data_IF_869676892923
#
_entry.id   IF_869676892923
#
_cell.length_a   1.000
_cell.length_b   1.000
_cell.length_c   1.000
_cell.angle_alpha   90.00
_cell.angle_beta   90.00
_cell.angle_gamma   90.00
#
_symmetry.space_group_name_H-M   'P 1'
#
loop_
_entity.id
_entity.type
_entity.pdbx_description
1 polymer ?
#
# COMPACT_ATOMS: atom_id res chain seq x y z
N UNK A 1 1.08 7.29 -8.73
CA UNK A 1 0.56 7.06 -9.95
C UNK A 1 -0.18 5.75 -9.85
N UNK A 2 -1.60 5.37 -10.13
CA UNK A 2 -2.55 4.36 -10.29
C UNK A 2 -1.28 2.94 -11.18
N UNK A 3 -1.15 1.71 -11.03
CA UNK A 3 -1.06 0.75 -11.38
C UNK A 3 -2.04 0.00 -12.65
N UNK A 4 -1.48 0.32 -13.46
CA UNK A 4 -2.28 -0.09 -15.27
C UNK A 4 -1.92 -1.59 -16.17
N UNK A 5 -0.50 -1.42 -15.62
CA UNK A 5 0.14 -2.45 -16.50
C UNK A 5 0.88 -3.75 -15.73
N UNK A 6 0.80 -5.04 -16.68
CA UNK A 6 1.88 -6.24 -16.10
C UNK A 6 2.71 -6.03 -15.71
N UNK A 7 3.81 -4.87 -16.50
CA UNK A 7 5.60 -4.35 -16.01
C UNK A 7 4.92 -3.80 -14.59
N UNK A 8 3.97 -3.19 -14.85
CA UNK A 8 3.85 -1.91 -13.77
C UNK A 8 3.56 -2.68 -12.07
N UNK A 9 2.40 -3.82 -12.53
CA UNK A 9 2.46 -4.77 -11.19
C UNK A 9 4.06 -5.36 -10.66
N UNK A 10 4.53 -5.67 -11.80
CA UNK A 10 5.79 -6.31 -11.43
C UNK A 10 7.47 -4.99 -10.74
N UNK A 11 6.95 -4.38 -11.31
CA UNK A 11 7.56 -3.10 -9.83
C UNK A 11 6.97 -2.73 -8.85
N UNK A 12 5.45 -3.08 -8.79
CA UNK A 12 4.63 -2.40 -7.61
C UNK A 12 5.17 -3.81 -6.41
N UNK A 13 5.36 -4.80 -7.01
CA UNK A 13 5.91 -5.97 -5.78
C UNK A 13 7.08 -5.98 -5.84
N UNK A 14 7.86 -5.81 -6.05
CA UNK A 14 9.51 -5.57 -6.08
C UNK A 14 9.60 -4.43 -5.20
N UNK A 15 8.97 -3.21 -5.26
CA UNK A 15 9.20 -1.74 -4.68
C UNK A 15 8.30 -2.29 -3.02
N UNK A 16 7.14 -3.08 -2.98
CA UNK A 16 6.61 -3.28 -2.08
C UNK A 16 7.66 -4.20 -0.99
N UNK A 17 8.20 -5.38 -1.61
CA UNK A 17 9.10 -6.39 -1.04
C UNK A 17 10.25 -5.69 -0.22
N UNK A 18 11.00 -4.36 -0.85
CA UNK A 18 12.27 -3.77 -0.95
C UNK A 18 11.51 -2.40 0.56
N UNK A 19 10.53 -2.20 0.55
CA UNK A 19 9.67 -1.37 1.46
C UNK A 19 9.69 -2.24 2.87
N UNK A 20 9.04 -3.37 2.97
CA UNK A 20 8.45 -4.00 3.95
C UNK A 20 9.80 -5.12 4.80
N UNK A 21 10.89 -5.29 3.53
CA UNK A 21 11.81 -6.34 4.38
C UNK A 21 13.48 -5.69 4.40
N UNK A 22 13.91 -5.37 2.90
CA UNK A 22 14.68 -4.04 3.25
C UNK A 22 14.96 -3.98 1.58
N UNK A 23 15.71 -2.80 0.97
CA UNK A 23 15.63 -2.08 -0.06
C UNK A 23 16.79 -2.89 -1.17
N UNK A 24 17.45 -3.91 -0.31
CA UNK A 24 17.84 -4.54 -1.33
C UNK A 24 17.49 -6.14 -1.77
N UNK A 25 16.13 -6.36 -0.62
CA UNK A 25 15.42 -7.95 -1.37
C UNK A 25 14.94 -7.54 -2.83
N UNK A 26 15.31 -8.74 -3.76
CA UNK A 26 14.20 -9.45 -4.73
C UNK A 26 13.47 -10.30 -4.69
N UNK A 27 12.12 -10.46 -5.56
CA UNK A 27 11.31 -11.12 -5.62
C UNK A 27 11.44 -12.16 -6.99
N UNK A 28 10.83 -13.11 -7.14
CA UNK A 28 10.27 -13.91 -8.32
C UNK A 28 8.71 -13.20 -8.23
N UNK A 29 9.02 -12.43 -9.74
CA UNK A 29 7.43 -11.74 -10.52
C UNK A 29 6.64 -12.30 -10.43
N UNK A 30 5.45 -12.02 -9.97
CA UNK A 30 4.25 -12.66 -9.92
C UNK A 30 4.29 -13.62 -8.68
N UNK A 31 5.10 -13.63 -7.73
CA UNK A 31 5.01 -14.66 -6.55
C UNK A 31 3.89 -14.40 -5.62
N UNK A 32 3.87 -13.23 -5.40
CA UNK A 32 2.83 -11.96 -4.89
C UNK A 32 1.75 -11.68 -4.98
N UNK A 33 1.71 -11.09 -6.27
CA UNK A 33 0.59 -10.56 -6.85
C UNK A 33 0.79 -10.62 -8.27
N UNK A 34 -0.02 -11.61 -9.27
CA UNK A 34 0.12 -11.66 -10.13
C UNK A 34 -0.81 -10.42 -11.01
N UNK A 35 -0.06 -10.85 -12.17
CA UNK A 35 -0.89 -9.62 -13.53
C UNK A 35 -2.28 -9.83 -13.20
N UNK A 36 -3.13 -10.63 -13.00
CA UNK A 36 -4.38 -10.67 -12.77
C UNK A 36 -5.18 -10.08 -11.71
N UNK A 37 -4.22 -9.85 -10.89
CA UNK A 37 -4.94 -8.74 -9.83
C UNK A 37 -5.61 -7.63 -10.35
N UNK A 38 -5.11 -7.07 -11.53
CA UNK A 38 -6.00 -6.31 -12.22
C UNK A 38 -7.42 -5.93 -12.77
N UNK A 39 -7.77 -7.41 -13.42
CA UNK A 39 -8.77 -7.56 -13.63
C UNK A 39 -9.73 -7.34 -12.36
N UNK A 40 -9.72 -7.45 -11.31
CA UNK A 40 -10.32 -7.24 -9.75
C UNK A 40 -10.44 -5.62 -9.86
N UNK A 41 -12.16 -4.92 -10.22
CA UNK A 41 -12.15 -3.58 -10.47
C UNK A 41 -12.15 -2.87 -8.79
N UNK A 42 -12.27 -3.29 -7.66
CA UNK A 42 -12.46 -3.08 -6.50
C UNK A 42 -11.09 -2.59 -5.97
N UNK A 43 -10.10 -3.40 -6.69
CA UNK A 43 -8.67 -3.46 -6.10
C UNK A 43 -7.87 -2.29 -7.12
N UNK A 44 -7.13 -1.34 -6.28
CA UNK A 44 -6.00 -0.76 -7.01
C UNK A 44 -4.72 -0.43 -6.16
N UNK A 45 -3.61 -0.90 -7.35
CA UNK A 45 -2.55 -0.66 -6.70
C UNK A 45 -2.09 1.00 -7.10
N UNK A 46 -1.41 1.33 -6.09
CA UNK A 46 -0.54 2.79 -6.59
C UNK A 46 0.89 2.23 -6.29
N UNK A 47 1.67 3.09 -6.86
CA UNK A 47 3.13 2.88 -7.13
C UNK A 47 3.42 4.45 -6.82
N UNK A 48 4.58 4.44 -6.10
CA UNK A 48 4.52 5.79 -5.52
C UNK A 48 6.27 5.58 -6.40
N UNK A 49 6.38 7.35 -7.36
CA UNK A 49 7.85 7.64 -8.10
C UNK A 49 8.42 8.76 -8.08
N UNK A 50 9.62 8.81 -7.46
CA UNK A 50 10.52 9.77 -8.20
C UNK A 50 11.29 10.12 -8.89
N UNK A 51 11.27 11.25 -10.05
CA UNK A 51 12.10 11.21 -11.14
C UNK A 51 12.00 9.71 -11.54
N UNK A 52 10.95 9.15 -12.11
CA UNK A 52 10.68 7.45 -12.75
C UNK A 52 11.45 6.52 -12.03
N UNK A 53 11.87 6.77 -10.77
CA UNK A 53 12.19 5.31 -9.93
C UNK A 53 10.98 5.37 -8.80
N UNK A 54 10.78 3.86 -8.39
CA UNK A 54 9.97 3.46 -7.62
C UNK A 54 10.50 3.39 -6.34
N UNK A 55 9.80 4.19 -5.61
CA UNK A 55 10.27 4.29 -3.97
C UNK A 55 9.30 3.99 -3.19
N UNK A 56 7.87 3.80 -3.24
CA UNK A 56 6.72 3.50 -2.46
C UNK A 56 5.54 2.45 -3.05
N UNK A 57 4.76 2.19 -2.23
CA UNK A 57 3.71 1.41 -2.73
C UNK A 57 2.21 1.61 -1.75
N UNK A 58 1.27 1.46 -1.85
CA UNK A 58 -0.03 1.47 -1.60
C UNK A 58 -1.27 0.51 -2.16
N UNK A 59 -2.02 -0.15 -1.28
CA UNK A 59 -2.95 -0.65 -2.16
C UNK A 59 -4.65 -0.13 -1.95
N UNK A 60 -5.55 -0.43 -2.23
CA UNK A 60 -6.70 0.15 -1.92
C UNK A 60 -8.07 -0.72 -2.29
N UNK A 61 -8.39 -1.09 -1.48
CA UNK A 61 -10.07 -2.34 -1.80
C UNK A 61 -11.37 -1.60 -1.44
N UNK A 62 -12.23 -1.49 -2.64
CA UNK A 62 -13.14 -0.26 -1.91
C UNK A 62 -13.88 -1.64 -2.10
N UNK A 63 -15.43 -1.72 -1.19
CA UNK A 63 -16.52 -2.08 -1.05
C UNK A 63 -17.45 -0.90 -0.93
N UNK A 64 -18.79 -1.39 -1.16
CA UNK A 64 -20.06 -0.50 -1.15
C UNK A 64 -20.05 0.19 0.42
N UNK A 65 -19.02 0.23 0.94
CA UNK A 65 -19.15 0.44 2.95
C UNK A 65 -18.27 1.23 2.92
N UNK A 66 -16.94 1.01 2.83
CA UNK A 66 -15.48 1.30 2.83
C UNK A 66 -14.47 1.35 1.79
N UNK A 67 -13.20 2.30 2.21
CA UNK A 67 -12.34 1.89 1.54
C UNK A 67 -11.34 1.36 2.72
N UNK A 68 -11.06 0.04 2.07
CA UNK A 68 -9.60 -0.47 3.06
C UNK A 68 -8.38 -0.40 2.22
N UNK A 69 -7.32 0.30 3.46
CA UNK A 69 -6.18 0.63 2.40
C UNK A 69 -5.08 -0.49 3.42
N UNK A 70 -4.32 -0.89 2.57
CA UNK A 70 -3.07 -1.95 2.62
C UNK A 70 -2.05 -1.86 1.88
N UNK A 71 -0.81 -2.58 2.88
CA UNK A 71 0.53 -2.43 2.15
C UNK A 71 1.42 -1.02 1.75
N UNK A 72 0.77 -0.06 2.49
CA UNK A 72 1.36 1.27 2.54
C UNK A 72 2.77 1.41 3.24
N UNK A 73 3.89 1.33 2.27
CA UNK A 73 5.06 1.26 2.57
C UNK A 73 6.03 2.12 1.48
N UNK A 74 7.04 2.31 1.86
CA UNK A 74 8.45 3.47 1.15
C UNK A 74 9.60 2.33 1.24
N UNK A 75 10.95 2.13 0.51
CA UNK A 75 11.98 2.02 0.67
C UNK A 75 12.81 3.03 1.32
N UNK A 76 13.48 2.70 2.44
CA UNK A 76 14.27 2.69 3.99
C UNK A 76 14.71 4.19 3.39
N UNK A 77 15.48 4.25 1.97
CA UNK A 77 16.51 5.68 2.14
C UNK A 77 15.42 6.76 1.74
N UNK A 78 14.10 6.70 0.95
CA UNK A 78 12.91 7.66 1.27
C UNK A 78 12.44 8.20 1.88
N UNK A 79 12.28 7.41 3.65
CA UNK A 79 11.64 7.79 3.94
C UNK A 79 11.78 8.82 5.07
N UNK A 80 10.92 9.70 5.54
CA UNK A 80 10.72 10.99 6.00
C UNK A 80 10.56 12.15 5.29
N UNK A 81 10.61 11.89 4.12
CA UNK A 81 10.08 12.92 3.09
C UNK A 81 8.21 13.10 2.66
N UNK A 82 7.57 12.64 3.04
CA UNK A 82 6.63 12.59 3.29
C UNK A 82 5.28 11.86 1.87
N UNK A 83 6.43 11.01 1.28
CA UNK A 83 5.96 10.05 0.47
C UNK A 83 4.91 9.32 1.02
N UNK A 84 4.58 8.44 2.21
CA UNK A 84 4.20 7.61 2.28
C UNK A 84 2.23 7.92 2.63
N UNK A 85 2.53 9.68 3.06
CA UNK A 85 1.56 10.33 3.56
C UNK A 85 0.58 10.52 1.62
N UNK A 86 1.74 11.02 0.93
CA UNK A 86 0.90 11.09 -0.35
C UNK A 86 0.60 9.94 -1.02
N UNK A 87 1.23 8.55 -0.69
CA UNK A 87 0.79 7.50 -1.04
C UNK A 87 -0.93 7.01 -0.14
N UNK A 88 -0.58 7.14 1.09
CA UNK A 88 -1.98 7.22 2.01
C UNK A 88 -3.00 7.98 1.42
N UNK A 89 -2.60 9.59 0.91
CA UNK A 89 -4.12 10.43 0.28
C UNK A 89 -4.60 9.85 -1.12
N UNK A 90 -3.21 9.24 -2.14
CA UNK A 90 -4.06 8.50 -3.13
C UNK A 90 -4.60 7.28 -2.97
N UNK A 91 -4.67 6.65 -2.28
CA UNK A 91 -5.44 5.08 -1.55
C UNK A 91 -6.62 5.57 -1.26
N UNK A 92 -6.67 6.87 -0.01
CA UNK A 92 -8.03 7.54 0.19
C UNK A 92 -9.18 7.83 -0.71
N UNK A 93 -8.74 8.56 -1.55
CA UNK A 93 -9.37 9.27 -2.54
C UNK A 93 -10.03 8.37 -4.19
N UNK A 94 -9.99 6.90 -4.06
CA UNK A 94 -10.42 6.36 -4.73
C UNK A 94 -11.45 5.72 -4.73
N UNK A 95 -12.54 6.29 -3.67
CA UNK A 95 -14.03 7.17 -3.46
C UNK A 95 -13.88 7.86 -2.30
N UNK A 96 -13.91 9.38 -2.38
CA UNK A 96 -14.11 10.08 -1.12
C UNK A 96 -15.41 10.14 -0.45
N UNK A 97 -16.87 9.91 -1.43
CA UNK A 97 -17.60 9.65 -0.53
C UNK A 97 -17.62 8.26 0.89
N UNK A 98 -16.83 7.52 0.67
CA UNK A 98 -16.71 6.44 1.92
C UNK A 98 -15.49 6.27 2.89
N UNK A 99 -16.18 6.25 3.77
CA UNK A 99 -14.61 6.29 5.10
C UNK A 99 -13.57 5.05 4.39
N UNK A 100 -12.52 5.90 4.96
CA UNK A 100 -11.14 4.21 4.52
C UNK A 100 -11.00 4.00 6.27
N UNK A 101 -10.05 2.87 5.90
CA UNK A 101 -10.40 2.20 7.27
C UNK A 101 -8.95 1.08 6.80
N UNK A 102 -8.05 1.09 7.25
CA UNK A 102 -7.04 0.69 8.24
C UNK A 102 -5.76 0.22 9.00
N UNK A 103 -5.34 -0.65 8.88
CA UNK A 103 -4.45 -1.14 9.96
C UNK A 103 -3.03 -0.64 9.97
N UNK A 104 -2.60 0.08 11.09
CA UNK A 104 -1.26 0.46 10.99
C UNK A 104 -0.13 -0.04 11.56
N UNK A 105 1.45 -0.17 11.03
CA UNK A 105 2.26 -0.82 12.17
C UNK A 105 2.54 0.38 12.73
N UNK A 106 2.68 0.59 14.30
CA UNK A 106 3.54 1.50 15.11
C UNK A 106 4.09 2.41 14.79
N UNK A 107 4.92 2.06 14.01
CA UNK A 107 5.74 3.20 13.35
C UNK A 107 4.68 4.41 11.89
N UNK A 108 4.17 4.00 11.57
CA UNK A 108 2.83 4.40 10.95
C UNK A 108 1.96 5.35 11.47
N UNK A 109 1.36 5.20 12.91
CA UNK A 109 0.53 5.93 13.72
C UNK A 109 0.44 6.60 13.58
N UNK A 110 1.38 7.69 13.41
CA UNK A 110 1.56 8.94 13.44
C UNK A 110 1.25 9.88 12.36
N UNK A 111 1.92 9.22 11.50
CA UNK A 111 1.46 9.48 9.70
C UNK A 111 -0.37 9.68 9.95
N UNK A 112 -0.55 8.23 10.43
CA UNK A 112 -2.69 8.54 10.13
C UNK A 112 -3.33 9.10 10.91
N UNK A 113 -3.02 9.31 12.28
CA UNK A 113 -3.00 10.31 13.00
C UNK A 113 -3.57 11.62 12.59
N UNK A 114 -2.34 12.29 11.58
CA UNK A 114 -2.41 13.74 11.54
C UNK A 114 -3.17 13.62 9.77
N UNK A 115 -3.52 12.36 9.57
CA UNK A 115 -4.26 12.80 7.86
C UNK A 115 -5.54 12.35 8.51
N UNK A 116 -5.81 12.40 9.81
CA UNK A 116 -7.04 12.23 10.66
C UNK A 116 -7.94 10.85 11.05
N UNK A 117 -7.30 9.87 10.94
CA UNK A 117 -7.72 8.70 11.20
C UNK A 117 -7.98 8.62 12.84
N UNK A 118 -8.29 7.77 13.07
CA UNK A 118 -9.64 7.78 14.81
C UNK A 118 -9.21 6.00 14.81
N UNK A 119 -8.41 5.56 16.16
CA UNK A 119 -8.73 4.46 16.57
C UNK A 119 -10.12 3.98 16.94
N UNK A 120 -10.17 2.66 16.07
CA UNK A 120 -11.71 2.50 16.32
C UNK A 120 -12.02 1.06 16.95
N UNK A 121 -10.79 0.24 16.96
CA UNK A 121 -10.78 -1.25 17.48
C UNK A 121 -9.26 -1.80 17.20
N UNK A 122 -9.06 -2.61 17.45
CA UNK A 122 -7.68 -3.87 17.63
C UNK A 122 -7.99 -4.73 16.74
N UNK A 123 -6.74 -5.40 16.14
CA UNK A 123 -7.10 -6.08 15.04
C UNK A 123 -6.36 -7.39 15.98
N UNK A 124 -6.47 -8.71 16.27
CA UNK A 124 -5.56 -9.97 17.05
C UNK A 124 -5.48 -10.91 15.97
N UNK A 125 -4.32 -11.04 15.90
CA UNK A 125 -3.52 -12.36 14.94
C UNK A 125 -3.21 -13.26 15.21
N UNK A 126 -4.14 -14.58 15.40
CA UNK A 126 -4.22 -15.83 15.81
C UNK A 126 -3.14 -16.57 14.16
N UNK A 127 -2.85 -17.42 14.54
CA UNK A 127 -1.54 -18.22 13.72
C UNK A 127 -1.26 -19.76 14.46
N UNK A 128 -1.45 -20.77 13.49
CA UNK A 128 -0.92 -22.16 13.63
C UNK A 128 0.01 -22.34 12.70
N UNK A 129 1.26 -22.81 13.61
CA UNK A 129 2.37 -23.53 13.07
C UNK A 129 2.25 -24.73 12.92
N UNK A 130 2.37 -25.48 11.81
CA UNK A 130 2.35 -26.78 11.64
C UNK A 130 3.52 -27.73 11.44
#
# INVERSE_FOLDING_TARGET
>A
MRVATADEVEEFEAVSVRGFENEAATITPGRIHPPAILDEPRMVLWLGQVEGKPIGAAMSYRTDEAVGIFGVTTIASTRRRGYGTALTRAAMLVDSGLPSILAPSPEGEGVYRRLGYEQVGELRIWSRQT
#
